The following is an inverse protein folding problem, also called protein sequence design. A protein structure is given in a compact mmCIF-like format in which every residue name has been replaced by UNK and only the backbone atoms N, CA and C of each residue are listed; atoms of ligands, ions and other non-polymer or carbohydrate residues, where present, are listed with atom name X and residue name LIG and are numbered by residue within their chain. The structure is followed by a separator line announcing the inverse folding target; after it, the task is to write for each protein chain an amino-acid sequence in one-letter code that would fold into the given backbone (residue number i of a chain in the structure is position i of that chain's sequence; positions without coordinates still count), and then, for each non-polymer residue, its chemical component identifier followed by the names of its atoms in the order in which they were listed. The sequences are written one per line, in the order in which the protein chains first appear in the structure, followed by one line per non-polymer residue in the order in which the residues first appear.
data_IF_219745132813
#
_entry.id   IF_219745132813
#
_cell.length_a   1.000
_cell.length_b   1.000
_cell.length_c   1.000
_cell.angle_alpha   90.00
_cell.angle_beta   90.00
_cell.angle_gamma   90.00
#
_symmetry.space_group_name_H-M   'P 1'
#
loop_
_entity.id
_entity.type
_entity.pdbx_description
1 polymer ?
#
# COMPACT_ATOMS: atom_id res chain seq x y z
N UNK A 1 41.22 23.30 -13.47
CA UNK A 1 39.98 23.21 -12.18
C UNK A 1 39.37 21.88 -12.34
N UNK A 2 39.49 21.45 -11.08
CA UNK A 2 39.23 19.23 -10.84
C UNK A 2 37.82 19.61 -10.87
N UNK A 3 36.76 19.47 -11.60
CA UNK A 3 35.69 18.80 -11.81
C UNK A 3 35.14 17.56 -10.59
N UNK A 4 34.75 18.15 -9.64
CA UNK A 4 34.56 16.71 -9.04
C UNK A 4 32.69 16.45 -9.26
N UNK A 5 33.25 15.24 -10.03
CA UNK A 5 31.91 14.27 -10.43
C UNK A 5 31.16 14.48 -9.30
N UNK A 6 29.90 14.87 -9.21
CA UNK A 6 28.99 13.90 -7.76
C UNK A 6 28.43 12.62 -8.32
N UNK A 7 28.78 12.08 -7.35
CA UNK A 7 28.80 10.48 -7.52
C UNK A 7 27.07 9.88 -8.29
N UNK A 8 26.89 9.02 -8.52
CA UNK A 8 25.47 8.79 -9.53
C UNK A 8 24.60 8.04 -8.01
N UNK A 9 23.75 9.06 -7.82
CA UNK A 9 22.56 8.19 -7.01
C UNK A 9 21.77 7.22 -7.86
N UNK A 10 21.95 5.85 -7.36
CA UNK A 10 21.15 5.15 -7.68
C UNK A 10 19.73 5.31 -6.36
N UNK A 11 18.23 5.26 -7.16
CA UNK A 11 17.06 5.83 -6.17
C UNK A 11 15.69 4.41 -6.13
N UNK A 12 15.91 3.60 -5.30
CA UNK A 12 14.76 2.51 -5.61
C UNK A 12 13.18 3.23 -4.58
N UNK A 13 12.38 2.67 -5.47
CA UNK A 13 11.05 3.25 -4.59
C UNK A 13 10.36 2.01 -4.91
N UNK A 14 10.10 1.50 -3.54
CA UNK A 14 9.08 0.21 -2.91
C UNK A 14 7.47 1.01 -2.53
N UNK A 15 6.77 -0.13 -3.81
CA UNK A 15 5.53 0.45 -2.84
C UNK A 15 4.77 -1.12 -3.04
N UNK A 16 3.91 -0.97 -1.96
CA UNK A 16 3.03 -2.40 -1.20
C UNK A 16 1.60 -2.56 -2.45
N UNK A 17 1.57 -3.45 -3.19
CA UNK A 17 0.07 -4.00 -3.61
C UNK A 17 -1.15 -3.77 -2.83
N UNK A 18 -1.74 -3.14 -2.44
CA UNK A 18 -2.88 -2.89 -1.88
C UNK A 18 -2.90 -3.05 -0.39
N UNK A 19 -1.80 -2.34 -0.41
CA UNK A 19 -1.39 -2.68 1.59
C UNK A 19 -2.17 -3.15 2.57
N UNK A 20 -3.35 -2.39 2.57
CA UNK A 20 -4.17 -2.82 3.36
C UNK A 20 -5.13 -3.69 3.39
N UNK A 21 -5.48 -4.40 2.37
CA UNK A 21 -6.24 -5.52 1.92
C UNK A 21 -5.54 -6.45 1.68
N UNK A 22 -3.74 -6.46 1.62
CA UNK A 22 -3.19 -7.48 1.49
C UNK A 22 -3.03 -7.84 2.84
N UNK A 23 -2.76 -6.65 4.09
CA UNK A 23 -2.88 -7.56 5.25
C UNK A 23 -3.76 -8.08 5.55
N UNK A 24 -5.21 -7.34 5.32
CA UNK A 24 -6.42 -7.78 6.00
C UNK A 24 -6.67 -9.83 4.96
N UNK A 25 -5.93 -9.71 3.74
CA UNK A 25 -6.23 -10.82 3.46
C UNK A 25 -4.83 -11.77 3.79
N UNK A 26 -4.11 -11.48 4.71
CA UNK A 26 -2.88 -12.19 4.91
C UNK A 26 -3.54 -12.82 6.73
N UNK A 27 -3.87 -11.74 7.50
CA UNK A 27 -4.79 -11.95 8.74
C UNK A 27 -5.99 -12.71 8.96
N UNK A 28 -6.85 -13.06 7.90
CA UNK A 28 -7.97 -13.65 7.47
C UNK A 28 -8.05 -14.31 6.10
N UNK A 29 -7.38 -15.36 5.64
CA UNK A 29 -7.07 -15.93 4.92
C UNK A 29 -8.40 -16.35 3.77
N UNK A 30 -9.22 -16.30 4.48
CA UNK A 30 -11.13 -16.81 4.23
C UNK A 30 -10.78 -15.28 2.82
N UNK A 31 -10.60 -13.96 2.99
CA UNK A 31 -10.21 -13.28 2.12
C UNK A 31 -9.72 -13.53 0.95
N UNK A 32 -8.83 -14.29 0.48
CA UNK A 32 -8.20 -14.43 -0.31
C UNK A 32 -8.85 -14.57 -1.50
N UNK A 33 -8.75 -14.51 -3.10
CA UNK A 33 -9.66 -14.40 -4.02
C UNK A 33 -10.83 -13.85 -3.60
N UNK A 34 -11.33 -13.20 -3.14
CA UNK A 34 -12.71 -12.31 -2.95
C UNK A 34 -11.64 -11.03 -2.98
N UNK A 35 -13.26 -10.07 -3.84
CA UNK A 35 -13.40 -8.42 -3.81
C UNK A 35 -13.40 -7.91 -2.32
N UNK A 36 -12.21 -7.24 -2.07
CA UNK A 36 -12.62 -6.75 -0.70
C UNK A 36 -11.98 -5.25 -0.79
N UNK A 37 -12.99 -4.55 0.06
CA UNK A 37 -12.44 -3.41 0.20
C UNK A 37 -12.08 -2.74 2.25
N UNK A 38 -11.05 -2.05 2.10
CA UNK A 38 -10.47 -1.52 3.76
C UNK A 38 -11.07 -0.04 3.49
N UNK A 39 -11.95 0.19 4.50
CA UNK A 39 -12.64 1.20 5.06
C UNK A 39 -12.39 2.05 6.33
N UNK A 40 -12.73 3.30 6.81
CA UNK A 40 -13.25 3.63 8.15
C UNK A 40 -14.32 3.35 8.71
N UNK A 41 -14.61 3.38 10.43
CA UNK A 41 -15.28 2.92 11.17
C UNK A 41 -16.69 3.31 10.35
N UNK A 42 -17.83 2.58 10.07
CA UNK A 42 -19.48 1.98 9.55
C UNK A 42 -20.09 3.52 10.06
N UNK A 43 -20.03 3.54 11.73
CA UNK A 43 -20.68 4.78 12.69
C UNK A 43 -19.91 6.49 12.14
N UNK A 44 -18.78 6.33 11.75
CA UNK A 44 -18.33 7.15 11.42
C UNK A 44 -17.92 7.59 10.10
N UNK A 45 -16.66 7.30 9.60
CA UNK A 45 -16.51 7.85 7.83
C UNK A 45 -17.13 6.24 7.38
N UNK A 46 -17.60 5.90 7.82
CA UNK A 46 -17.89 4.64 6.86
C UNK A 46 -18.50 4.31 5.40
N UNK A 47 -18.24 5.55 4.64
CA UNK A 47 -18.50 5.94 2.95
C UNK A 47 -16.93 6.00 2.66
N UNK A 48 -16.12 5.91 3.06
CA UNK A 48 -14.41 6.31 2.76
C UNK A 48 -13.99 4.85 2.79
N UNK A 49 -13.50 4.23 1.69
CA UNK A 49 -12.38 3.54 0.83
C UNK A 49 -11.18 3.67 1.25
N UNK A 50 -10.06 3.25 2.00
CA UNK A 50 -8.91 3.48 1.80
C UNK A 50 -7.77 2.89 0.99
N UNK A 51 -8.46 1.41 0.91
CA UNK A 51 -7.78 0.62 -0.15
C UNK A 51 -8.57 -0.38 -1.17
N UNK A 52 -8.39 -1.23 -1.84
CA UNK A 52 -9.24 -2.41 -2.38
C UNK A 52 -8.21 -3.28 -2.71
N UNK A 53 -9.40 -4.51 -3.34
CA UNK A 53 -8.14 -5.51 -3.94
C UNK A 53 -9.11 -6.09 -5.32
#
# INVERSE_FOLDING_TARGET
MDKKQTPIRKIIHIDMDAFYASIEQRDHPEYRGKAIAVGGSPEGRGGVVATAN
#
